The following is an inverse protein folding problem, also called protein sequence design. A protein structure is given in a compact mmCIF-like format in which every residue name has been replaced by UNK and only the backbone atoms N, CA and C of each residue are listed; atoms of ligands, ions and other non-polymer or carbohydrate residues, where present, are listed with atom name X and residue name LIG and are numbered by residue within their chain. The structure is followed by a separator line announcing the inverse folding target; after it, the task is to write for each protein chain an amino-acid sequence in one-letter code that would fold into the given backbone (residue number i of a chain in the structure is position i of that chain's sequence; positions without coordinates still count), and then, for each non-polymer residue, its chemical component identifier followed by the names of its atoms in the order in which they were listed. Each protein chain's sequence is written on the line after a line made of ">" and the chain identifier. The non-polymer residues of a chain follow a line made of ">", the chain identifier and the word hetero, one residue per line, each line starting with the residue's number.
data_IF_528423938790
#
_entry.id   IF_528423938790
#
_cell.length_a   1.000
_cell.length_b   1.000
_cell.length_c   1.000
_cell.angle_alpha   90.00
_cell.angle_beta   90.00
_cell.angle_gamma   90.00
#
_symmetry.space_group_name_H-M   'P 1'
#
loop_
_entity.id
_entity.type
_entity.pdbx_description
1 polymer ?
#
# COMPACT_ATOMS: atom_id res chain seq x y z
N UNK A 1 -11.22 24.40 13.94
CA UNK A 1 -11.21 23.58 14.93
C UNK A 1 -10.97 21.99 15.08
N UNK A 2 -11.60 21.65 13.61
CA UNK A 2 -11.57 20.32 12.83
C UNK A 2 -9.85 19.94 12.25
N UNK A 3 -9.42 20.60 11.62
CA UNK A 3 -8.03 20.13 11.11
C UNK A 3 -7.23 20.25 12.35
N UNK A 4 -7.02 21.18 13.70
CA UNK A 4 -6.39 20.41 14.90
C UNK A 4 -6.75 19.51 15.48
N UNK A 5 -8.07 19.08 15.30
CA UNK A 5 -8.76 17.89 15.68
C UNK A 5 -8.29 16.41 14.79
N UNK A 6 -8.01 16.77 13.29
CA UNK A 6 -7.46 15.42 12.68
C UNK A 6 -5.90 15.74 12.86
N UNK A 7 -5.30 16.40 13.18
CA UNK A 7 -3.67 16.88 13.70
C UNK A 7 -3.60 16.32 15.20
N UNK A 8 -4.39 16.58 15.84
CA UNK A 8 -4.16 15.54 17.29
C UNK A 8 -4.71 14.22 17.49
N UNK A 9 -5.75 14.32 16.22
CA UNK A 9 -6.28 12.68 16.62
C UNK A 9 -4.84 11.65 15.82
N UNK A 10 -4.34 11.90 14.63
CA UNK A 10 -3.31 11.68 13.84
C UNK A 10 -2.13 11.30 14.93
N UNK A 11 -1.76 12.71 15.28
CA UNK A 11 -0.58 12.47 16.16
C UNK A 11 -0.65 12.48 17.63
N UNK A 12 -1.78 11.94 17.98
CA UNK A 12 -2.23 11.88 19.46
C UNK A 12 -2.28 10.42 19.63
N UNK A 13 -2.55 9.38 18.52
CA UNK A 13 -2.56 7.92 18.59
C UNK A 13 -1.52 7.21 17.71
N UNK A 14 -0.68 8.07 17.14
CA UNK A 14 -0.01 7.24 15.98
C UNK A 14 1.65 7.87 16.79
N UNK A 15 2.18 8.10 18.21
CA UNK A 15 3.63 8.62 18.14
C UNK A 15 3.90 7.69 19.35
N UNK A 16 4.91 6.92 19.35
CA UNK A 16 5.82 6.98 20.01
C UNK A 16 7.07 6.03 19.45
N UNK A 17 8.17 6.91 19.61
CA UNK A 17 9.74 6.88 19.13
C UNK A 17 10.12 6.53 18.12
N UNK A 18 11.05 8.08 17.48
CA UNK A 18 12.34 7.44 17.18
C UNK A 18 13.05 9.00 16.99
N UNK A 19 13.46 9.50 18.19
CA UNK A 19 14.62 10.65 18.01
C UNK A 19 15.62 10.32 17.68
N UNK A 20 16.36 10.57 16.88
CA UNK A 20 18.09 11.33 16.54
C UNK A 20 18.50 10.16 15.93
N UNK A 21 18.78 10.44 14.46
CA UNK A 21 19.97 11.10 13.76
C UNK A 21 19.95 11.53 12.71
N UNK A 22 20.66 12.52 12.42
CA UNK A 22 20.77 13.27 11.56
C UNK A 22 21.79 12.43 10.58
N UNK A 23 21.49 11.73 9.81
CA UNK A 23 22.63 10.67 8.80
C UNK A 23 22.64 11.70 7.50
N UNK A 24 23.48 12.87 7.85
CA UNK A 24 23.76 13.31 6.47
C UNK A 24 24.39 12.37 5.62
N UNK A 25 23.89 11.57 4.74
CA UNK A 25 23.82 10.95 3.63
C UNK A 25 24.50 11.26 2.62
N UNK A 26 25.57 11.50 2.70
CA UNK A 26 26.52 11.70 1.44
C UNK A 26 25.72 11.02 0.50
N UNK A 27 25.18 11.43 -0.97
CA UNK A 27 24.70 11.20 -1.91
C UNK A 27 25.35 10.24 -2.43
N UNK A 28 25.09 8.47 -2.36
CA UNK A 28 26.05 7.30 -2.95
C UNK A 28 25.30 7.37 -4.30
N UNK A 29 26.67 7.59 -5.29
CA UNK A 29 25.88 7.93 -6.67
C UNK A 29 25.72 6.82 -7.33
N UNK A 30 23.88 7.17 -7.79
CA UNK A 30 23.34 6.06 -8.17
C UNK A 30 23.97 5.21 -9.34
N UNK A 31 24.09 3.77 -9.89
CA UNK A 31 24.51 3.84 -10.61
C UNK A 31 23.28 2.86 -11.58
N UNK A 32 23.69 3.36 -12.75
CA UNK A 32 22.60 2.82 -13.70
C UNK A 32 22.68 1.97 -15.06
N UNK A 33 21.93 0.74 -15.64
CA UNK A 33 22.52 -0.06 -16.84
C UNK A 33 21.27 0.25 -17.70
N UNK A 34 21.56 1.41 -18.92
CA UNK A 34 20.05 1.21 -19.86
C UNK A 34 20.43 -0.56 -20.85
N UNK A 35 19.37 -0.49 -20.87
CA UNK A 35 19.45 -2.33 -21.86
C UNK A 35 18.51 -1.62 -23.20
N UNK A 36 17.09 -1.45 -22.59
CA UNK A 36 16.26 -1.01 -23.65
C UNK A 36 16.12 0.71 -23.91
N UNK A 37 15.94 1.11 -24.74
CA UNK A 37 14.99 2.67 -24.51
C UNK A 37 14.41 3.12 -25.64
N UNK A 38 13.14 2.85 -25.99
CA UNK A 38 12.16 2.54 -26.80
C UNK A 38 12.05 1.58 -27.36
N UNK A 39 12.69 1.48 -28.49
CA UNK A 39 12.92 0.12 -29.29
C UNK A 39 14.88 -0.33 -29.68
N UNK A 40 15.45 0.65 -29.02
CA UNK A 40 17.06 0.46 -29.09
C UNK A 40 17.38 -0.15 -28.37
N UNK A 41 18.25 -1.57 -28.05
CA UNK A 41 19.12 -2.10 -27.08
C UNK A 41 20.10 -1.26 -27.04
N UNK A 42 21.04 -1.16 -25.82
CA UNK A 42 22.32 -0.41 -25.97
C UNK A 42 23.35 -1.56 -26.13
N UNK A 43 24.53 -1.39 -26.77
CA UNK A 43 25.68 -2.36 -27.02
C UNK A 43 25.89 -2.83 -26.13
N UNK A 44 25.97 -4.18 -27.04
CA UNK A 44 26.45 -5.53 -26.23
C UNK A 44 24.74 -6.55 -25.38
N UNK A 45 23.32 -6.19 -26.20
CA UNK A 45 22.12 -6.87 -25.93
C UNK A 45 21.92 -6.83 -27.51
N UNK A 46 20.95 -8.28 -26.96
CA UNK A 46 20.00 -8.68 -28.35
C UNK A 46 19.23 -9.48 -27.75
N UNK A 47 17.95 -9.35 -28.53
CA UNK A 47 16.67 -9.78 -28.05
C UNK A 47 15.96 -11.23 -29.06
N UNK A 48 15.31 -11.67 -28.43
CA UNK A 48 14.94 -13.11 -28.90
C UNK A 48 13.08 -13.15 -28.70
N UNK A 49 12.50 -14.19 -29.51
CA UNK A 49 11.13 -14.63 -29.04
C UNK A 49 10.44 -15.55 -29.73
N UNK A 50 10.38 -16.54 -28.74
CA UNK A 50 9.64 -18.17 -29.19
C UNK A 50 8.54 -18.52 -28.29
N UNK A 51 7.77 -19.05 -28.97
CA UNK A 51 6.67 -20.18 -28.15
C UNK A 51 6.82 -21.52 -28.03
N UNK A 52 5.72 -22.10 -27.00
CA UNK A 52 5.97 -23.49 -27.46
C UNK A 52 5.69 -24.34 -28.53
N UNK A 53 5.27 -23.34 -29.62
CA UNK A 53 5.17 -24.09 -30.78
C UNK A 53 6.11 -23.48 -32.16
N UNK A 54 7.02 -22.82 -31.67
CA UNK A 54 8.26 -22.22 -32.03
C UNK A 54 8.01 -21.04 -33.22
N UNK A 55 7.41 -20.24 -32.52
CA UNK A 55 6.68 -19.06 -33.02
C UNK A 55 7.85 -17.69 -32.67
N UNK A 56 8.16 -17.30 -33.68
CA UNK A 56 8.93 -16.08 -33.40
C UNK A 56 8.46 -14.93 -34.08
N UNK A 57 7.25 -14.45 -34.81
CA UNK A 57 6.74 -13.60 -35.67
C UNK A 57 6.04 -13.02 -34.93
N UNK A 58 6.08 -12.58 -33.69
CA UNK A 58 5.29 -12.04 -32.88
C UNK A 58 5.56 -10.84 -31.93
N UNK A 59 6.82 -10.24 -32.01
CA UNK A 59 7.74 -9.17 -31.57
C UNK A 59 7.16 -8.09 -32.49
N UNK A 60 6.96 -6.77 -32.33
CA UNK A 60 6.89 -5.65 -33.29
C UNK A 60 7.28 -4.46 -32.90
N UNK A 61 8.31 -3.63 -33.65
CA UNK A 61 8.78 -2.56 -33.23
C UNK A 61 7.93 -1.71 -33.90
N UNK A 62 7.59 -0.85 -32.84
CA UNK A 62 6.42 0.01 -33.40
C UNK A 62 6.79 1.88 -32.69
N UNK A 63 8.51 1.66 -33.21
CA UNK A 63 9.23 2.76 -33.63
C UNK A 63 9.51 3.49 -31.79
N UNK A 64 8.31 3.74 -31.54
CA UNK A 64 8.58 4.24 -28.96
C UNK A 64 8.81 2.99 -28.43
N UNK A 65 8.06 1.63 -28.82
CA UNK A 65 8.24 1.10 -27.95
C UNK A 65 7.91 -0.32 -28.45
N UNK A 66 8.02 -1.60 -28.20
CA UNK A 66 8.00 -3.00 -28.80
C UNK A 66 6.37 -3.49 -28.25
N UNK A 67 5.91 -3.93 -29.02
CA UNK A 67 4.70 -4.72 -28.98
C UNK A 67 4.84 -6.38 -28.98
N UNK A 68 4.67 -6.93 -28.17
CA UNK A 68 4.15 -8.22 -27.86
C UNK A 68 3.28 -8.65 -28.34
N UNK A 69 2.78 -9.81 -29.10
CA UNK A 69 1.91 -10.15 -29.22
C UNK A 69 1.07 -11.44 -28.96
N UNK A 70 1.81 -11.85 -27.58
CA UNK A 70 1.34 -13.50 -27.64
C UNK A 70 0.18 -13.68 -28.42
N UNK A 71 0.86 -15.18 -28.90
CA UNK A 71 -0.64 -15.71 -29.83
C UNK A 71 -1.37 -16.71 -29.01
N UNK A 72 -2.66 -17.13 -29.45
CA UNK A 72 -3.08 -17.88 -28.89
C UNK A 72 -2.94 -18.93 -29.76
N UNK A 73 -3.30 -20.15 -28.72
CA UNK A 73 -2.91 -21.76 -28.94
C UNK A 73 -1.39 -21.96 -28.77
N UNK A 74 -0.74 -21.34 -27.87
CA UNK A 74 0.72 -21.53 -26.99
C UNK A 74 0.31 -22.35 -25.59
N UNK A 75 1.22 -22.58 -25.23
CA UNK A 75 1.24 -23.33 -24.10
C UNK A 75 2.20 -22.30 -22.72
N UNK A 76 3.38 -21.74 -24.06
CA UNK A 76 3.98 -20.79 -23.31
C UNK A 76 4.45 -20.10 -24.45
N UNK A 77 4.83 -18.77 -24.26
CA UNK A 77 5.98 -17.73 -24.96
C UNK A 77 6.87 -17.25 -24.25
N UNK A 78 7.75 -16.75 -25.07
CA UNK A 78 8.64 -15.25 -24.02
C UNK A 78 9.34 -14.71 -24.97
N UNK A 79 9.46 -13.09 -24.60
CA UNK A 79 10.34 -12.73 -25.23
C UNK A 79 11.45 -12.49 -24.35
N UNK A 80 12.93 -12.41 -24.48
CA UNK A 80 13.59 -12.31 -23.76
C UNK A 80 15.02 -11.47 -24.32
N UNK A 81 15.66 -10.88 -23.58
CA UNK A 81 16.76 -9.92 -24.17
C UNK A 81 18.20 -10.31 -23.36
N UNK A 82 19.01 -10.89 -24.01
CA UNK A 82 20.38 -11.28 -24.06
C UNK A 82 21.66 -10.94 -23.88
N UNK A 83 22.62 -10.64 -22.86
CA UNK A 83 24.12 -10.55 -23.38
C UNK A 83 24.28 -11.11 -24.65
N UNK A 84 24.76 -10.13 -25.42
CA UNK A 84 25.68 -10.31 -26.45
C UNK A 84 24.59 -11.47 -27.94
N UNK A 85 24.77 -11.76 -28.65
CA UNK A 85 24.12 -12.44 -29.34
C UNK A 85 24.16 -13.76 -28.96
N UNK A 86 22.86 -14.54 -29.39
CA UNK A 86 22.61 -16.36 -28.87
C UNK A 86 23.57 -16.85 -29.66
N UNK A 87 24.71 -17.30 -28.64
CA UNK A 87 25.65 -18.59 -28.89
C UNK A 87 24.76 -19.58 -29.43
N UNK A 88 25.62 -20.17 -30.54
CA UNK A 88 25.26 -21.67 -30.63
C UNK A 88 25.44 -22.75 -29.62
N UNK A 89 24.41 -23.67 -30.03
CA UNK A 89 24.66 -24.58 -28.82
C UNK A 89 25.80 -25.53 -28.79
N UNK A 90 25.82 -25.28 -27.19
CA UNK A 90 27.44 -26.15 -26.84
C UNK A 90 28.46 -24.95 -26.37
N UNK A 91 28.22 -23.60 -27.01
CA UNK A 91 29.37 -22.59 -26.78
C UNK A 91 28.64 -22.35 -25.10
N UNK A 92 29.89 -21.92 -24.58
CA UNK A 92 29.69 -20.72 -23.15
C UNK A 92 28.74 -19.77 -23.48
N UNK A 93 27.74 -19.18 -22.70
CA UNK A 93 27.01 -18.46 -22.99
C UNK A 93 27.87 -17.04 -22.19
N UNK A 94 27.64 -15.66 -22.80
CA UNK A 94 28.02 -14.83 -22.82
C UNK A 94 27.57 -14.24 -21.40
N UNK A 95 28.36 -13.52 -20.70
CA UNK A 95 27.46 -13.06 -19.58
C UNK A 95 27.91 -11.39 -19.47
N UNK A 96 27.51 -10.89 -18.28
CA UNK A 96 28.23 -9.20 -17.87
C UNK A 96 27.37 -9.18 -16.34
N UNK A 97 28.12 -8.76 -15.54
CA UNK A 97 28.38 -8.44 -14.07
C UNK A 97 26.96 -7.27 -13.60
N UNK A 98 26.24 -7.76 -13.18
CA UNK A 98 24.94 -6.63 -12.51
C UNK A 98 24.77 -7.05 -11.06
N UNK A 99 25.60 -7.25 -10.38
CA UNK A 99 25.64 -7.67 -9.01
C UNK A 99 25.76 -6.16 -8.15
N UNK A 100 26.38 -4.97 -8.99
CA UNK A 100 26.19 -3.70 -8.15
C UNK A 100 24.09 -3.21 -8.19
N UNK A 101 23.66 -4.11 -8.86
CA UNK A 101 22.22 -3.56 -8.94
C UNK A 101 21.68 -4.12 -8.37
N UNK A 102 20.55 -3.42 -7.94
CA UNK A 102 19.48 -4.01 -6.91
C UNK A 102 18.12 -3.61 -7.24
N UNK A 103 17.94 -3.41 -8.08
CA UNK A 103 16.42 -3.14 -9.04
C UNK A 103 16.39 -3.27 -10.39
N UNK A 104 15.55 -4.18 -11.03
CA UNK A 104 15.24 -4.50 -12.50
C UNK A 104 13.90 -2.88 -12.42
N UNK A 105 14.33 -2.21 -13.83
CA UNK A 105 12.97 -1.69 -13.81
C UNK A 105 12.92 -1.80 -15.37
N UNK A 106 11.76 -2.00 -15.40
CA UNK A 106 10.80 -2.64 -16.46
C UNK A 106 9.80 -1.13 -16.94
N UNK A 107 9.45 -0.41 -18.18
CA UNK A 107 8.61 0.27 -18.57
C UNK A 107 7.32 -0.06 -19.43
N UNK A 108 6.37 -0.56 -18.82
CA UNK A 108 5.32 -1.13 -19.25
C UNK A 108 4.28 -0.99 -19.84
N UNK A 109 2.83 -1.33 -20.29
CA UNK A 109 1.80 -1.42 -20.17
C UNK A 109 1.04 -2.29 -20.30
N UNK A 110 -0.01 -2.60 -20.27
CA UNK A 110 -1.08 -4.08 -20.44
C UNK A 110 -1.80 -3.32 -22.19
N UNK A 111 -1.66 -4.32 -22.90
CA UNK A 111 -2.86 -4.65 -24.02
C UNK A 111 -3.82 -5.49 -24.41
N UNK A 112 -4.25 -5.39 -25.07
CA UNK A 112 -5.51 -6.37 -25.12
C UNK A 112 -5.37 -8.06 -24.61
N UNK A 113 -6.01 -8.52 -23.91
CA UNK A 113 -5.68 -10.05 -23.10
C UNK A 113 -5.05 -9.99 -22.31
N UNK A 114 -4.29 -9.29 -21.99
CA UNK A 114 -2.41 -8.97 -20.95
C UNK A 114 -3.23 -8.65 -19.52
N UNK A 115 -3.65 -9.39 -18.40
CA UNK A 115 -3.10 -8.94 -17.23
C UNK A 115 -2.27 -9.21 -15.70
N UNK A 116 -1.31 -10.01 -16.78
CA UNK A 116 -0.19 -10.63 -15.55
C UNK A 116 0.41 -10.99 -16.65
N UNK A 117 1.78 -10.92 -16.56
CA UNK A 117 2.93 -11.75 -17.06
C UNK A 117 4.03 -12.15 -16.25
N UNK A 118 5.28 -13.61 -16.65
CA UNK A 118 5.58 -13.54 -15.36
C UNK A 118 7.13 -13.18 -16.08
N UNK A 119 8.11 -12.23 -15.28
CA UNK A 119 9.54 -11.80 -15.73
C UNK A 119 10.53 -12.67 -15.27
N UNK A 120 11.34 -13.23 -15.78
CA UNK A 120 12.86 -13.67 -15.55
C UNK A 120 14.22 -13.26 -15.98
N UNK A 121 15.28 -13.64 -15.18
CA UNK A 121 16.46 -13.21 -15.35
C UNK A 121 17.36 -14.96 -15.50
N UNK A 122 17.82 -14.59 -15.88
CA UNK A 122 18.70 -15.98 -16.03
C UNK A 122 20.65 -16.28 -16.24
N UNK A 123 21.75 -16.97 -15.49
CA UNK A 123 22.59 -16.62 -15.93
C UNK A 123 23.25 -17.50 -16.42
N UNK A 124 24.75 -17.34 -16.79
CA UNK A 124 24.89 -18.28 -17.65
C UNK A 124 24.93 -19.85 -17.65
N UNK A 125 24.96 -20.00 -16.46
CA UNK A 125 25.12 -21.50 -15.80
C UNK A 125 23.90 -22.42 -16.02
N UNK A 126 22.85 -21.46 -15.93
CA UNK A 126 21.32 -22.13 -15.64
C UNK A 126 21.02 -22.67 -17.22
N UNK A 127 20.07 -23.64 -16.87
CA UNK A 127 19.11 -24.35 -18.37
C UNK A 127 18.18 -23.40 -18.96
N UNK A 128 17.78 -24.18 -20.25
CA UNK A 128 16.65 -23.44 -20.95
C UNK A 128 15.83 -24.48 -20.42
N UNK A 129 15.76 -24.83 -19.51
CA UNK A 129 13.92 -25.47 -18.93
C UNK A 129 12.84 -24.74 -18.20
N UNK A 130 12.84 -23.99 -18.28
CA UNK A 130 12.00 -22.93 -17.99
C UNK A 130 11.94 -22.72 -16.47
N UNK A 131 12.62 -23.32 -15.58
CA UNK A 131 12.46 -23.92 -13.97
C UNK A 131 12.99 -22.36 -13.25
N UNK A 132 13.56 -21.54 -13.96
CA UNK A 132 13.77 -20.08 -13.70
C UNK A 132 13.39 -19.25 -12.45
N UNK A 133 13.45 -19.15 -11.65
CA UNK A 133 13.00 -17.94 -10.60
C UNK A 133 11.88 -16.81 -11.31
N UNK A 134 10.66 -16.53 -11.35
CA UNK A 134 9.95 -15.60 -12.05
C UNK A 134 9.40 -15.02 -11.20
N UNK A 135 8.94 -13.39 -11.72
CA UNK A 135 8.48 -12.89 -10.54
C UNK A 135 6.83 -12.15 -11.40
N UNK A 136 5.93 -12.99 -10.94
CA UNK A 136 4.48 -12.38 -11.50
C UNK A 136 4.53 -11.03 -11.47
N UNK A 137 3.64 -9.83 -12.59
CA UNK A 137 3.86 -8.30 -12.56
C UNK A 137 2.41 -8.65 -13.30
N UNK A 138 1.36 -8.12 -12.46
CA UNK A 138 0.21 -7.62 -12.43
C UNK A 138 0.38 -5.92 -13.50
N UNK A 139 -0.02 -6.54 -14.69
CA UNK A 139 -0.10 -5.05 -15.32
C UNK A 139 -1.07 -3.83 -15.36
N UNK A 140 -0.66 -2.86 -15.62
CA UNK A 140 -1.61 -1.47 -15.49
C UNK A 140 -1.94 -1.35 -17.17
N UNK A 141 -3.15 -0.58 -17.16
CA UNK A 141 -3.45 -0.29 -18.66
C UNK A 141 -2.17 1.41 -18.89
N UNK A 142 -2.36 1.80 -18.33
CA UNK A 142 -1.17 2.74 -18.04
C UNK A 142 0.23 2.64 -18.60
N UNK A 143 0.95 3.27 -18.76
CA UNK A 143 2.33 3.22 -18.86
C UNK A 143 2.96 3.54 -17.90
N UNK A 144 3.69 3.02 -16.69
CA UNK A 144 4.21 2.77 -15.63
C UNK A 144 5.91 1.95 -15.37
N UNK A 145 6.79 2.26 -14.71
CA UNK A 145 7.69 1.71 -14.42
C UNK A 145 7.14 0.94 -13.06
N UNK A 146 7.77 -0.33 -13.92
CA UNK A 146 7.47 -1.49 -12.69
C UNK A 146 8.85 -1.43 -12.43
N UNK A 147 8.95 -1.74 -10.70
CA UNK A 147 10.46 -1.68 -9.81
C UNK A 147 10.45 -3.51 -8.89
N UNK A 148 11.40 -3.91 -10.03
CA UNK A 148 11.54 -5.88 -9.35
C UNK A 148 12.81 -5.78 -8.38
N UNK A 149 13.09 -5.83 -7.36
CA UNK A 149 13.77 -6.26 -6.67
C UNK A 149 14.92 -7.66 -7.28
N UNK A 150 15.90 -7.50 -7.68
CA UNK A 150 16.35 -8.52 -8.47
C UNK A 150 17.13 -9.62 -7.42
N UNK A 151 16.92 -9.22 -5.74
CA UNK A 151 16.88 -10.51 -4.99
C UNK A 151 15.53 -11.14 -5.11
N UNK A 152 14.46 -10.93 -5.97
CA UNK A 152 13.33 -12.01 -5.94
C UNK A 152 13.49 -13.17 -7.22
N UNK A 153 14.65 -13.25 -7.86
CA UNK A 153 14.94 -14.26 -8.76
C UNK A 153 15.88 -15.34 -8.20
N UNK A 154 15.25 -15.83 -7.59
CA UNK A 154 16.06 -16.58 -6.63
C UNK A 154 16.92 -17.00 -7.74
N UNK A 155 18.34 -17.63 -7.17
CA UNK A 155 19.14 -18.72 -7.96
C UNK A 155 19.58 -18.62 -9.09
N UNK A 156 19.44 -17.22 -9.36
CA UNK A 156 20.52 -16.42 -10.49
C UNK A 156 22.03 -15.97 -9.84
N UNK A 157 22.68 -15.64 -10.68
CA UNK A 157 23.93 -15.17 -10.22
C UNK A 157 24.26 -13.97 -11.01
N UNK A 158 24.26 -13.03 -10.40
CA UNK A 158 24.09 -11.44 -11.12
C UNK A 158 25.67 -11.04 -11.88
N UNK A 159 26.50 -11.58 -11.03
CA UNK A 159 27.85 -11.93 -11.61
C UNK A 159 28.09 -12.37 -12.99
N UNK A 160 27.34 -13.06 -13.18
CA UNK A 160 27.58 -14.28 -14.63
C UNK A 160 25.72 -13.88 -15.36
N UNK A 161 24.84 -12.77 -15.47
CA UNK A 161 24.22 -12.70 -15.82
C UNK A 161 23.94 -13.21 -17.55
N UNK A 162 23.12 -13.49 -18.24
CA UNK A 162 23.32 -14.00 -19.61
C UNK A 162 21.91 -13.17 -20.36
N UNK A 163 20.80 -13.93 -19.73
CA UNK A 163 19.67 -13.17 -20.21
C UNK A 163 18.98 -12.47 -18.95
N UNK A 164 18.65 -10.99 -19.26
CA UNK A 164 18.73 -9.85 -18.49
C UNK A 164 17.49 -9.26 -18.01
N UNK A 165 16.32 -9.83 -18.66
CA UNK A 165 15.07 -9.60 -18.84
C UNK A 165 14.77 -10.74 -19.87
N UNK A 166 13.11 -11.73 -18.97
CA UNK A 166 12.80 -12.67 -19.81
C UNK A 166 11.05 -11.56 -19.80
N UNK A 167 10.17 -11.36 -20.91
CA UNK A 167 8.62 -12.08 -20.50
C UNK A 167 7.95 -12.91 -20.77
N UNK A 168 7.90 -13.67 -19.66
CA UNK A 168 6.77 -14.60 -19.86
C UNK A 168 5.48 -15.07 -20.01
N UNK A 169 4.48 -15.02 -21.18
CA UNK A 169 3.37 -15.19 -21.26
C UNK A 169 3.22 -16.97 -21.06
N UNK A 170 2.06 -17.30 -20.46
CA UNK A 170 1.49 -18.52 -19.94
C UNK A 170 -0.33 -18.97 -20.61
N UNK A 171 -0.01 -20.42 -21.12
CA UNK A 171 -1.81 -20.28 -21.37
C UNK A 171 -2.06 -19.96 -22.47
N UNK A 172 -3.53 -20.65 -23.57
CA UNK A 172 -3.29 -21.05 -24.84
C UNK A 172 -4.39 -19.82 -24.93
N UNK A 173 -4.66 -18.40 -24.35
CA UNK A 173 -5.44 -17.23 -24.99
C UNK A 173 -3.70 -16.26 -25.36
N UNK A 174 -4.37 -15.10 -26.59
CA UNK A 174 -3.60 -14.44 -26.73
C UNK A 174 -3.44 -13.40 -25.84
N UNK A 175 -2.68 -12.46 -25.56
CA UNK A 175 -1.92 -11.50 -24.73
C UNK A 175 -1.72 -10.53 -26.10
N UNK A 176 -1.39 -9.12 -25.31
CA UNK A 176 -0.34 -8.42 -25.82
C UNK A 176 0.09 -7.16 -24.83
N UNK A 177 1.13 -6.87 -24.67
CA UNK A 177 2.38 -6.33 -24.17
C UNK A 177 2.80 -5.33 -24.56
N UNK A 178 3.54 -3.73 -24.27
CA UNK A 178 4.09 -3.04 -24.32
C UNK A 178 5.40 -2.68 -23.96
N UNK A 179 6.22 -2.76 -24.06
CA UNK A 179 7.90 -2.64 -23.43
C UNK A 179 8.18 -0.94 -24.24
N UNK A 180 8.72 -0.56 -22.84
CA UNK A 180 9.33 0.59 -23.76
C UNK A 180 10.62 1.38 -23.40
N UNK A 181 11.11 0.24 -21.93
CA UNK A 181 12.45 0.67 -21.07
C UNK A 181 13.11 -0.61 -20.49
N UNK A 182 13.95 -1.10 -20.49
CA UNK A 182 14.39 -1.89 -19.27
C UNK A 182 15.74 -1.59 -18.98
N UNK A 183 16.15 -1.31 -17.82
CA UNK A 183 17.24 -0.58 -17.14
C UNK A 183 17.22 -1.39 -15.50
N UNK A 184 18.63 -1.18 -14.99
CA UNK A 184 18.90 -1.80 -14.19
C UNK A 184 19.75 -0.52 -13.01
N UNK A 185 19.17 -0.64 -11.90
CA UNK A 185 19.45 0.52 -10.58
C UNK A 185 20.44 -0.02 -9.35
N UNK A 186 21.33 1.02 -8.96
CA UNK A 186 21.57 0.41 -7.56
C UNK A 186 20.77 0.69 -6.23
N UNK A 187 19.76 1.49 -6.45
CA UNK A 187 18.58 2.06 -5.98
C UNK A 187 17.90 0.65 -5.71
N UNK A 188 17.13 0.58 -4.51
CA UNK A 188 16.36 -0.71 -3.94
C UNK A 188 14.67 -0.14 -3.91
N UNK A 189 13.73 -1.12 -4.98
CA UNK A 189 12.97 -0.66 -5.16
C UNK A 189 11.83 -0.80 -3.70
N UNK A 190 10.68 -0.16 -3.75
CA UNK A 190 9.73 -0.05 -2.82
C UNK A 190 9.12 -1.62 -2.59
N UNK A 191 8.99 -2.05 -0.97
CA UNK A 191 8.55 -3.15 -1.42
C UNK A 191 7.58 -3.39 -0.50
N UNK A 192 6.21 -4.06 -0.74
CA UNK A 192 4.90 -4.14 0.59
C UNK A 192 5.34 -4.82 1.35
N UNK A 193 5.06 -5.28 2.44
CA UNK A 193 4.42 -6.55 3.24
C UNK A 193 3.46 -6.67 3.61
N UNK A 194 2.81 -5.36 4.33
CA UNK A 194 1.43 -5.99 5.15
C UNK A 194 0.70 -4.62 4.76
N UNK A 195 -0.48 -4.58 4.54
CA UNK A 195 -1.55 -3.45 4.53
C UNK A 195 -2.73 -3.66 5.56
N UNK A 196 -2.65 -2.65 6.37
CA UNK A 196 -4.20 -2.92 7.39
C UNK A 196 -4.41 -1.88 8.20
N UNK A 197 -5.64 -2.15 8.64
CA UNK A 197 -6.29 -0.86 9.40
C UNK A 197 -5.14 -0.18 10.05
N UNK A 198 -5.74 1.45 10.10
CA UNK A 198 -4.68 2.33 10.67
C UNK A 198 -5.04 2.20 12.07
N UNK A 199 -5.96 1.95 12.48
CA UNK A 199 -6.58 1.71 13.75
C UNK A 199 -6.77 0.68 14.83
N UNK A 200 -6.56 -0.22 13.76
CA UNK A 200 -6.23 -1.76 14.55
C UNK A 200 -5.56 -2.52 14.24
N UNK A 201 -4.72 -2.19 13.15
CA UNK A 201 -3.69 -2.95 12.68
C UNK A 201 -3.89 -4.19 12.02
N UNK A 202 -5.56 -4.55 11.96
CA UNK A 202 -5.70 -5.72 10.98
C UNK A 202 -5.58 -5.98 10.11
N UNK A 203 -5.31 -6.72 9.05
CA UNK A 203 -4.93 -7.22 7.75
C UNK A 203 -6.65 -6.32 7.37
N UNK A 204 -5.96 -6.07 5.06
CA UNK A 204 -7.10 -5.20 4.64
C UNK A 204 -7.00 -4.13 4.63
N UNK A 205 -8.37 -3.27 4.14
CA UNK A 205 -8.60 -2.39 3.71
C UNK A 205 -9.93 -1.81 3.71
N UNK A 206 -10.44 -0.86 4.53
CA UNK A 206 -12.46 -0.72 4.52
C UNK A 206 -12.23 0.28 2.75
N UNK A 207 -13.57 0.93 2.42
CA UNK A 207 -13.35 2.10 0.99
C UNK A 207 -13.57 2.41 2.81
N UNK A 208 -13.19 4.15 1.78
CA UNK A 208 -12.88 5.57 2.93
C UNK A 208 -12.49 5.10 4.64
N UNK A 209 -11.80 4.02 4.63
CA UNK A 209 -10.74 3.76 6.04
C UNK A 209 -9.53 4.15 6.38
N UNK A 210 -8.88 4.70 6.72
CA UNK A 210 -7.50 5.04 6.74
C UNK A 210 -6.68 3.56 7.50
N UNK A 211 -5.70 3.14 6.38
CA UNK A 211 -4.59 1.87 6.56
C UNK A 211 -3.54 2.59 6.66
N UNK A 212 -2.59 1.56 7.63
CA UNK A 212 -1.15 1.71 7.59
C UNK A 212 -0.26 0.32 6.81
N UNK A 213 0.41 1.08 5.62
CA UNK A 213 0.88 -0.34 5.00
C UNK A 213 2.70 -0.10 5.24
N UNK A 214 3.08 -0.94 5.25
CA UNK A 214 4.51 -1.30 5.97
C UNK A 214 5.39 -1.81 5.08
N UNK A 215 6.95 -1.80 4.83
CA UNK A 215 7.28 -2.39 3.84
C UNK A 215 8.97 -1.91 4.04
N UNK A 216 9.34 -1.63 2.88
CA UNK A 216 11.06 -1.41 3.37
C UNK A 216 10.85 -0.61 1.42
N UNK A 217 11.77 0.67 1.95
CA UNK A 217 12.02 1.67 0.72
C UNK A 217 10.89 2.00 0.24
N UNK A 218 9.97 2.47 0.85
CA UNK A 218 8.07 3.07 0.69
C UNK A 218 8.61 4.23 0.23
N UNK A 219 9.69 5.23 0.67
CA UNK A 219 9.39 6.44 0.13
C UNK A 219 10.81 7.15 0.63
N UNK A 220 11.05 7.88 0.44
CA UNK A 220 13.01 8.92 0.23
C UNK A 220 12.91 9.85 1.78
N UNK A 221 11.69 10.18 2.32
CA UNK A 221 12.06 11.11 3.67
C UNK A 221 10.85 10.53 4.64
N UNK A 222 10.83 10.56 5.80
CA UNK A 222 10.21 10.34 7.08
C UNK A 222 9.21 12.32 7.35
N UNK A 223 8.22 12.14 7.09
CA UNK A 223 7.29 13.27 7.42
C UNK A 223 5.48 12.85 7.43
N UNK A 224 5.04 13.68 8.05
CA UNK A 224 3.41 13.81 8.22
C UNK A 224 3.36 14.92 7.04
N UNK A 225 2.19 14.49 6.14
CA UNK A 225 1.82 15.94 5.56
C UNK A 225 1.35 17.60 6.64
N UNK A 226 0.49 18.32 5.65
CA UNK A 226 1.22 19.85 6.19
C UNK A 226 -0.14 20.79 5.60
N UNK A 227 -0.55 21.87 6.11
CA UNK A 227 -0.87 22.30 5.14
C UNK A 227 -0.73 23.05 4.00
N UNK A 228 0.69 22.99 3.50
CA UNK A 228 1.35 22.96 2.29
C UNK A 228 1.33 22.13 1.30
N UNK A 229 0.61 20.83 1.46
CA UNK A 229 0.40 19.88 0.73
C UNK A 229 -0.99 20.49 0.34
N UNK A 230 -1.89 20.72 0.50
CA UNK A 230 -3.26 21.07 0.55
C UNK A 230 -3.73 22.13 -1.02
N UNK A 231 -4.47 21.26 -1.63
CA UNK A 231 -4.82 22.23 -2.67
C UNK A 231 -6.76 22.73 -2.33
N UNK A 232 -6.25 23.70 -1.61
CA UNK A 232 -7.48 24.36 -1.08
C UNK A 232 -8.44 23.32 0.16
N UNK A 233 -9.08 22.58 0.05
CA UNK A 233 -9.62 21.55 0.53
C UNK A 233 -9.90 20.24 0.26
N UNK A 234 -9.04 20.41 -1.03
CA UNK A 234 -8.21 19.10 -1.15
C UNK A 234 -6.87 18.62 -0.65
N UNK A 235 -7.17 17.36 0.22
CA UNK A 235 -5.81 16.12 0.66
C UNK A 235 -4.85 16.00 -0.35
N UNK A 236 -3.39 15.61 0.01
CA UNK A 236 -2.45 15.23 -0.78
C UNK A 236 -2.51 13.89 -1.48
N UNK A 237 -2.71 13.75 -2.30
CA UNK A 237 -2.26 12.00 -3.27
C UNK A 237 -0.79 11.58 -3.46
N UNK A 238 -0.25 12.63 -2.56
CA UNK A 238 1.09 12.52 -3.25
C UNK A 238 2.76 13.70 -2.17
N UNK A 239 2.93 12.85 -1.33
CA UNK A 239 4.17 13.32 -0.49
C UNK A 239 5.55 12.93 -0.82
N UNK A 240 6.32 13.96 -1.65
CA UNK A 240 7.93 13.89 -1.99
C UNK A 240 7.83 12.71 -3.03
N UNK A 241 7.34 12.77 -4.02
CA UNK A 241 6.80 11.96 -5.06
C UNK A 241 6.78 10.36 -4.81
N UNK A 242 5.81 10.08 -3.70
CA UNK A 242 5.58 8.88 -3.20
C UNK A 242 3.79 9.23 -3.32
N UNK A 243 3.63 8.25 -3.80
CA UNK A 243 2.19 7.61 -4.00
C UNK A 243 1.25 6.73 -3.90
N UNK A 244 0.33 6.48 -3.64
CA UNK A 244 -0.37 4.53 -3.09
C UNK A 244 -1.55 4.89 -4.20
N UNK A 245 -1.94 3.67 -4.91
CA UNK A 245 -3.24 3.31 -5.34
C UNK A 245 -3.74 1.63 -4.58
N UNK A 246 -5.11 2.00 -4.83
CA UNK A 246 -5.34 0.52 -4.65
C UNK A 246 -6.42 0.33 -5.92
N UNK A 247 -6.32 -0.94 -6.75
CA UNK A 247 -6.86 -0.90 -7.66
C UNK A 247 -7.13 0.23 -8.70
N UNK A 248 -5.44 0.88 -9.14
CA UNK A 248 -5.40 1.70 -9.70
C UNK A 248 -5.92 3.34 -8.84
N UNK A 249 -6.82 3.27 -8.26
CA UNK A 249 -7.28 4.54 -7.73
C UNK A 249 -6.83 5.33 -6.68
N UNK A 250 -6.28 5.94 -6.69
CA UNK A 250 -5.04 6.96 -5.90
C UNK A 250 -5.79 6.67 -4.36
N UNK A 251 -5.06 6.83 -3.25
CA UNK A 251 -5.16 7.47 -1.83
C UNK A 251 -4.67 8.71 -1.58
N UNK A 252 -5.29 9.21 -0.38
CA UNK A 252 -5.11 10.19 0.13
C UNK A 252 -3.54 9.41 0.80
N UNK A 253 -2.48 10.68 1.11
CA UNK A 253 -1.51 10.55 2.01
C UNK A 253 -1.22 11.10 3.13
N UNK A 254 -1.48 10.66 4.49
CA UNK A 254 -1.12 11.99 5.73
C UNK A 254 0.27 11.70 6.05
N UNK A 255 0.91 10.20 5.58
CA UNK A 255 2.27 10.23 6.28
C UNK A 255 2.93 8.96 5.63
N UNK A 256 4.28 9.73 5.42
CA UNK A 256 5.11 8.64 4.66
C UNK A 256 6.35 8.69 5.54
N UNK A 257 7.11 7.08 5.16
CA UNK A 257 8.27 7.24 5.53
C UNK A 257 9.12 5.76 4.84
N UNK A 258 10.21 5.43 4.81
CA UNK A 258 11.33 4.43 4.22
C UNK A 258 10.36 3.00 4.75
N UNK A 259 10.12 3.18 5.77
CA UNK A 259 8.99 2.06 5.96
C UNK A 259 7.25 1.58 6.43
N UNK A 260 7.16 3.48 6.28
CA UNK A 260 5.63 2.97 6.61
C UNK A 260 5.02 4.21 5.69
N UNK A 261 3.63 3.86 5.42
CA UNK A 261 2.77 4.70 4.92
C UNK A 261 1.79 4.70 5.70
N UNK A 262 1.10 6.17 6.16
CA UNK A 262 -0.29 5.62 6.44
C UNK A 262 -1.39 6.78 5.12
N UNK A 263 -2.02 5.90 4.43
CA UNK A 263 -3.19 6.31 3.39
C UNK A 263 -4.99 5.97 3.78
N UNK A 264 -5.36 7.06 2.78
CA UNK A 264 -7.12 7.13 3.09
C UNK A 264 -7.49 6.79 2.04
N UNK A 265 -7.84 4.88 2.38
CA UNK A 265 -8.98 5.14 1.08
C UNK A 265 -9.62 5.58 0.44
N UNK A 266 -9.58 5.71 -0.60
CA UNK A 266 -10.96 6.10 -1.85
C UNK A 266 -12.52 5.19 -1.35
N UNK A 267 -13.41 6.05 -1.67
CA UNK A 267 -14.55 5.06 -1.32
C UNK A 267 -15.56 4.29 -2.35
N UNK A 268 -14.91 4.33 -4.21
CA UNK A 268 -15.55 3.82 -4.22
C UNK A 268 -14.67 2.52 -4.63
N UNK A 269 -14.22 1.33 -3.75
CA UNK A 269 -13.39 0.27 -3.84
C UNK A 269 -14.62 -0.90 -4.45
N UNK A 270 -14.36 -1.94 -5.03
CA UNK A 270 -15.05 -2.93 -5.30
C UNK A 270 -14.48 -4.00 -3.65
N UNK A 271 -15.49 -4.39 -3.06
CA UNK A 271 -15.38 -5.18 -2.09
C UNK A 271 -14.50 -6.53 -2.90
N UNK A 272 -13.55 -7.24 -1.65
CA UNK A 272 -12.41 -8.36 -2.36
C UNK A 272 -11.67 -8.30 -2.64
N UNK A 273 -10.34 -9.14 -3.19
CA UNK A 273 -9.17 -9.11 -3.46
C UNK A 273 -9.08 -7.92 -4.45
N UNK A 274 -8.30 -6.57 -3.94
CA UNK A 274 -7.59 -5.31 -4.67
C UNK A 274 -6.08 -5.83 -4.47
N UNK A 275 -5.09 -5.10 -5.81
CA UNK A 275 -3.88 -4.81 -5.15
C UNK A 275 -3.54 -3.66 -5.00
N UNK A 276 -2.72 -3.39 -3.91
CA UNK A 276 -1.70 -2.23 -3.52
C UNK A 276 -0.60 -1.89 -3.93
N UNK A 277 -0.33 -0.63 -4.60
CA UNK A 277 0.88 -0.26 -5.11
C UNK A 277 1.32 1.00 -5.01
N UNK A 278 2.56 1.23 -4.39
CA UNK A 278 3.30 2.48 -3.48
C UNK A 278 4.48 2.51 -4.70
N UNK A 279 4.36 3.74 -5.17
CA UNK A 279 5.29 4.12 -6.40
C UNK A 279 5.84 5.20 -5.58
N UNK A 280 7.49 5.74 -5.91
CA UNK A 280 8.73 6.40 -5.97
C UNK A 280 9.27 6.70 -6.96
N UNK A 281 9.93 7.71 -6.72
CA UNK A 281 10.84 8.12 -7.73
C UNK A 281 11.74 7.09 -8.30
N UNK A 282 11.85 5.61 -7.75
CA UNK A 282 12.39 5.09 -8.19
C UNK A 282 11.35 3.48 -9.39
N UNK A 283 10.46 3.63 -8.91
CA UNK A 283 9.30 3.40 -9.71
C UNK A 283 8.37 2.41 -9.21
N UNK A 284 7.03 1.53 -9.17
CA UNK A 284 5.85 1.13 -8.65
C UNK A 284 6.62 -0.09 -7.96
N UNK A 285 5.95 -0.53 -6.99
CA UNK A 285 6.06 -2.54 -5.98
C UNK A 285 5.58 -2.97 -7.05
N UNK A 286 5.93 -4.08 -6.84
CA UNK A 286 5.32 -5.51 -6.88
C UNK A 286 3.56 -4.84 -6.14
N UNK A 287 2.33 -5.54 -7.01
CA UNK A 287 1.21 -5.71 -6.63
C UNK A 287 1.03 -6.28 -5.08
N UNK A 288 0.64 -5.47 -4.12
CA UNK A 288 0.69 -6.27 -2.66
C UNK A 288 -1.18 -6.47 -3.05
N UNK A 289 -1.65 -7.65 -2.49
CA UNK A 289 -2.85 -8.21 -2.79
C UNK A 289 -3.80 -7.89 -1.59
N UNK A 290 -4.45 -7.03 -1.25
CA UNK A 290 -5.48 -6.71 -0.07
C UNK A 290 -6.75 -6.76 -0.06
N UNK A 291 -7.29 -7.50 0.88
CA UNK A 291 -8.50 -7.55 1.17
C UNK A 291 -8.94 -6.33 1.63
N UNK A 292 -10.09 -6.07 0.67
CA UNK A 292 -10.98 -4.66 0.29
C UNK A 292 -12.33 -4.89 0.74
N UNK A 293 -13.12 -4.86 2.10
CA UNK A 293 -14.51 -4.39 2.71
C UNK A 293 -15.06 -3.22 2.11
N UNK A 294 -16.46 -4.02 2.45
CA UNK A 294 -17.07 -2.33 2.66
C UNK A 294 -17.12 -1.63 3.86
N UNK A 295 -17.18 -2.54 4.92
CA UNK A 295 -16.52 -1.58 5.90
C UNK A 295 -15.78 -2.75 6.88
N UNK A 296 -14.56 -1.96 7.44
CA UNK A 296 -14.03 -2.55 8.37
C UNK A 296 -13.77 -1.78 9.42
N UNK A 297 -15.00 -1.59 10.25
CA UNK A 297 -14.76 -0.53 11.59
C UNK A 297 -13.50 -0.91 12.81
N UNK A 298 -12.78 0.22 13.29
CA UNK A 298 -11.86 0.35 13.70
C UNK A 298 -12.02 0.97 14.41
N UNK A 299 -11.51 1.15 15.75
CA UNK A 299 -11.52 1.86 17.00
C UNK A 299 -9.87 2.57 16.89
N UNK A 300 -9.64 3.61 17.19
CA UNK A 300 -8.30 4.16 16.95
C UNK A 300 -7.69 3.84 18.85
N UNK A 301 -6.68 3.59 19.43
CA UNK A 301 -6.09 3.36 20.85
C UNK A 301 -4.93 4.39 20.77
N UNK A 302 -5.04 4.64 21.88
CA UNK A 302 -3.59 5.59 23.06
C UNK A 302 -2.35 3.94 22.74
N UNK A 303 -1.72 4.75 22.20
CA UNK A 303 -0.24 3.53 22.26
C UNK A 303 0.35 3.35 23.68
N UNK A 304 -0.14 3.35 24.56
CA UNK A 304 0.17 3.58 25.85
C UNK A 304 -0.32 1.84 26.01
N UNK A 305 0.41 1.05 27.02
CA UNK A 305 0.24 -0.64 27.51
C UNK A 305 -0.51 -1.15 26.22
N UNK A 306 0.27 -0.84 24.80
CA UNK A 306 0.48 -1.63 23.45
C UNK A 306 -0.80 -1.79 22.85
N UNK A 307 -1.58 -0.53 23.12
CA UNK A 307 -3.04 -0.43 22.40
C UNK A 307 -4.03 -0.13 22.68
N UNK A 308 -4.20 -0.43 23.94
CA UNK A 308 -5.18 -1.71 24.98
C UNK A 308 -6.59 -0.68 25.32
N UNK A 309 -6.21 1.09 25.09
CA UNK A 309 -7.16 1.46 25.23
C UNK A 309 -7.56 2.58 24.72
N UNK A 310 -9.31 2.88 24.32
CA UNK A 310 -9.60 3.40 23.09
C UNK A 310 -9.17 4.69 23.29
N UNK A 311 -8.65 5.91 22.45
CA UNK A 311 -8.67 7.06 22.42
C UNK A 311 -9.69 7.74 22.16
N UNK A 312 -10.18 8.00 23.52
CA UNK A 312 -11.58 8.81 24.00
C UNK A 312 -11.17 9.89 24.81
N UNK A 313 -12.44 11.28 24.53
CA UNK A 313 -12.27 12.09 25.20
C UNK A 313 -13.62 12.86 25.70
N UNK A 314 -13.66 13.37 27.11
CA UNK A 314 -14.67 13.45 27.12
C UNK A 314 -15.09 15.06 26.59
N UNK A 315 -16.07 15.60 26.64
CA UNK A 315 -17.19 16.56 26.16
C UNK A 315 -16.85 18.08 26.08
N UNK A 316 -15.54 17.93 27.79
CA UNK A 316 -14.84 19.12 28.02
C UNK A 316 -13.54 19.12 26.97
N UNK A 317 -13.54 17.80 26.23
CA UNK A 317 -11.70 17.21 25.78
C UNK A 317 -10.53 16.85 26.75
N UNK A 318 -11.38 16.43 27.82
CA UNK A 318 -10.30 16.00 28.73
C UNK A 318 -9.60 14.34 28.08
N UNK A 319 -9.05 13.89 28.17
CA UNK A 319 -8.99 12.26 27.44
C UNK A 319 -9.33 11.52 28.83
N UNK A 320 -10.22 10.12 28.34
CA UNK A 320 -10.63 9.05 29.19
C UNK A 320 -9.45 8.39 29.75
N UNK A 321 -9.50 7.91 30.29
CA UNK A 321 -8.21 6.93 31.19
C UNK A 321 -7.74 7.19 32.51
N UNK A 322 -7.26 6.32 32.85
CA UNK A 322 -6.65 6.63 33.90
C UNK A 322 -5.70 7.31 34.35
N UNK A 323 -5.20 7.67 35.35
CA UNK A 323 -4.28 8.87 35.97
C UNK A 323 -3.00 8.00 35.38
N UNK A 324 -1.93 9.45 34.76
CA UNK A 324 0.04 8.71 34.26
C UNK A 324 -0.79 7.83 33.10
N UNK A 325 -1.77 7.32 32.68
CA UNK A 325 -1.86 6.44 31.72
C UNK A 325 -0.97 6.75 30.09
N UNK A 326 -1.00 8.10 29.69
CA UNK A 326 -0.06 8.96 28.74
C UNK A 326 1.01 9.52 29.13
N UNK A 327 1.20 9.38 30.66
CA UNK A 327 2.56 10.03 31.50
C UNK A 327 2.12 11.16 32.33
N UNK A 328 3.16 11.63 33.21
CA UNK A 328 2.75 12.60 34.22
C UNK A 328 2.16 13.90 33.82
N UNK A 329 2.27 14.00 32.27
CA UNK A 329 2.08 15.78 32.31
C UNK A 329 0.85 15.59 31.18
N UNK A 330 0.09 14.43 31.09
CA UNK A 330 -1.27 14.42 30.22
C UNK A 330 -2.70 14.37 31.49
N UNK A 331 -3.34 14.91 31.69
CA UNK A 331 -4.75 15.23 32.16
C UNK A 331 -5.54 14.21 31.53
N UNK A 332 -5.77 13.07 32.36
CA UNK A 332 -6.80 11.97 32.23
C UNK A 332 -7.33 11.82 33.36
N UNK A 333 -8.67 11.47 33.00
CA UNK A 333 -9.98 10.68 33.93
C UNK A 333 -10.52 9.50 33.88
N UNK A 334 -10.73 8.64 34.42
CA UNK A 334 -12.20 8.04 34.19
C UNK A 334 -13.09 8.50 33.83
N UNK A 335 -14.16 7.22 32.74
CA UNK A 335 -15.57 7.53 32.42
C UNK A 335 -16.38 7.36 34.12
N UNK A 336 -17.33 8.24 34.27
CA UNK A 336 -18.29 7.59 34.83
C UNK A 336 -19.56 7.25 34.53
N UNK A 337 -20.35 6.51 34.98
CA UNK A 337 -21.60 6.23 34.18
C UNK A 337 -22.87 7.35 34.11
N UNK A 338 -23.38 7.67 33.09
CA UNK A 338 -24.13 8.88 32.87
C UNK A 338 -23.06 9.82 32.64
N UNK A 339 -21.79 9.74 31.92
CA UNK A 339 -21.06 10.87 30.76
C UNK A 339 -21.04 10.70 29.76
N UNK A 340 -21.04 11.60 28.86
CA UNK A 340 -20.68 11.32 27.73
C UNK A 340 -19.55 11.41 26.96
N UNK A 341 -18.95 10.05 26.63
CA UNK A 341 -17.61 10.29 25.64
C UNK A 341 -17.47 10.15 24.45
N UNK A 342 -16.59 10.83 24.26
CA UNK A 342 -16.33 11.13 22.26
C UNK A 342 -15.37 9.81 22.32
N UNK A 343 -15.75 9.02 21.02
CA UNK A 343 -14.83 7.60 20.62
C UNK A 343 -14.78 7.97 19.02
N UNK A 344 -13.11 7.74 18.50
CA UNK A 344 -12.51 8.14 17.15
C UNK A 344 -12.30 6.11 16.95
N UNK A 345 -12.61 6.43 15.40
CA UNK A 345 -12.55 5.28 14.84
C UNK A 345 -12.31 5.92 12.98
N UNK A 346 -12.17 4.32 12.28
CA UNK A 346 -12.13 4.48 10.90
C UNK A 346 -13.04 3.33 10.17
N UNK A 347 -12.89 3.02 8.98
CA UNK A 347 -13.33 1.95 7.96
C UNK A 347 -15.29 2.07 8.39
N UNK A 348 -15.77 2.97 8.65
CA UNK A 348 -17.31 2.88 9.14
C UNK A 348 -17.51 2.85 7.30
N UNK A 349 -17.69 3.14 6.97
CA UNK A 349 -17.87 3.60 5.17
C UNK A 349 -18.63 4.53 4.88
N UNK A 350 -19.70 5.07 3.70
CA UNK A 350 -19.60 6.56 3.65
C UNK A 350 -20.96 6.52 4.37
N UNK A 351 -21.36 7.86 4.29
CA UNK A 351 -22.02 8.98 5.37
C UNK A 351 -23.19 9.18 4.47
N UNK A 352 -24.16 10.06 5.08
CA UNK A 352 -25.63 10.63 4.50
C UNK A 352 -25.24 12.16 4.75
N UNK A 353 -25.25 13.07 3.63
CA UNK A 353 -24.80 13.22 2.45
C UNK A 353 -23.59 12.45 2.23
N UNK A 354 -23.57 11.67 0.90
CA UNK A 354 -22.36 11.11 1.00
C UNK A 354 -20.76 12.09 0.40
N UNK A 355 -19.83 11.68 1.11
CA UNK A 355 -18.67 12.82 0.71
C UNK A 355 -17.24 12.10 -0.40
N UNK A 356 -16.61 12.76 -0.74
CA UNK A 356 -15.29 12.49 -1.24
C UNK A 356 -14.31 12.23 0.13
N UNK A 357 -13.55 11.16 -0.01
CA UNK A 357 -12.26 10.62 0.63
C UNK A 357 -11.30 11.74 0.61
N UNK A 358 -11.00 12.53 -0.35
CA UNK A 358 -10.19 13.37 -0.85
C UNK A 358 -10.05 15.14 -0.24
N UNK A 359 -11.56 15.39 0.17
CA UNK A 359 -11.46 16.32 0.64
C UNK A 359 -12.28 16.48 2.18
N UNK A 360 -11.56 17.83 2.74
CA UNK A 360 -11.86 18.22 4.12
C UNK A 360 -13.61 18.20 4.16
N UNK A 361 -13.95 17.91 5.10
CA UNK A 361 -15.74 17.68 5.51
C UNK A 361 -15.83 19.60 5.96
N UNK A 362 -16.84 20.16 5.45
CA UNK A 362 -16.98 21.43 6.04
C UNK A 362 -18.05 21.22 7.22
N UNK A 363 -18.57 20.49 7.80
CA UNK A 363 -19.50 19.47 8.62
C UNK A 363 -18.90 18.35 9.01
N UNK A 364 -19.84 18.24 10.50
CA UNK A 364 -19.96 16.67 10.52
C UNK A 364 -20.64 15.68 9.74
N UNK A 365 -20.65 14.41 9.36
CA UNK A 365 -21.69 13.76 8.66
C UNK A 365 -22.07 12.43 9.33
N UNK A 366 -23.58 12.34 8.98
CA UNK A 366 -24.20 11.31 10.08
C UNK A 366 -23.99 9.65 9.03
N UNK A 367 -23.91 8.68 9.81
CA UNK A 367 -23.70 7.42 9.25
C UNK A 367 -25.13 6.84 9.07
N UNK A 368 -25.35 6.53 8.15
CA UNK A 368 -27.20 5.74 7.89
C UNK A 368 -27.06 4.83 8.73
N UNK A 369 -28.32 4.23 8.60
CA UNK A 369 -29.10 2.94 9.37
C UNK A 369 -28.55 2.99 10.77
N UNK A 370 -28.99 4.09 11.20
CA UNK A 370 -29.03 4.28 13.03
C UNK A 370 -29.42 2.83 13.66
N UNK A 371 -30.03 2.40 13.42
CA UNK A 371 -30.92 1.05 13.43
C UNK A 371 -29.92 -0.54 13.78
N UNK A 372 -28.52 0.08 13.19
CA UNK A 372 -27.91 -0.97 12.63
C UNK A 372 -26.43 -1.07 13.64
N UNK A 373 -25.74 -0.13 14.54
CA UNK A 373 -25.16 0.26 15.21
C UNK A 373 -25.93 0.36 16.50
N UNK A 374 -24.89 -0.78 17.07
CA UNK A 374 -24.73 -1.19 18.59
C UNK A 374 -23.25 -0.91 19.33
N UNK A 375 -23.30 -0.01 20.27
CA UNK A 375 -22.14 0.38 20.90
C UNK A 375 -22.56 -0.52 22.61
N UNK A 376 -21.20 -0.96 23.19
CA UNK A 376 -21.55 -1.63 23.91
C UNK A 376 -19.90 -2.01 24.45
N UNK A 377 -20.44 -1.50 26.56
CA UNK A 377 -19.14 -1.33 27.24
C UNK A 377 -19.59 -2.88 28.23
N UNK A 378 -18.36 -3.45 28.62
CA UNK A 378 -18.55 -4.63 29.18
C UNK A 378 -20.24 -5.73 28.57
N UNK A 379 -20.94 -5.90 28.85
CA UNK A 379 -22.40 -6.79 28.66
C UNK A 379 -23.26 -5.53 28.55
N UNK A 380 -23.18 -4.46 29.02
CA UNK A 380 -23.95 -3.46 28.52
C UNK A 380 -24.23 -3.03 27.27
N UNK A 381 -25.40 -2.48 27.04
CA UNK A 381 -25.37 -1.96 26.02
C UNK A 381 -25.42 -0.05 26.31
N UNK A 382 -24.44 0.58 25.48
CA UNK A 382 -24.51 1.86 25.46
C UNK A 382 -25.35 2.79 24.60
N UNK A 383 -26.04 4.09 25.28
CA UNK A 383 -26.39 4.92 24.16
C UNK A 383 -25.64 5.62 23.12
N UNK A 384 -25.49 6.10 22.16
CA UNK A 384 -24.96 6.59 21.43
C UNK A 384 -25.89 7.44 20.69
N UNK A 385 -25.46 9.01 21.07
CA UNK A 385 -26.24 10.22 20.67
C UNK A 385 -25.47 10.60 19.27
N UNK A 386 -24.16 10.32 19.29
CA UNK A 386 -23.58 10.94 17.55
C UNK A 386 -22.87 9.70 17.37
N UNK A 387 -23.33 9.58 15.90
CA UNK A 387 -22.08 8.40 14.83
C UNK A 387 -22.11 8.87 13.57
N UNK A 388 -20.84 9.32 13.07
CA UNK A 388 -20.67 10.15 11.74
C UNK A 388 -18.86 10.24 11.36
N UNK A 389 -18.75 10.78 10.65
CA UNK A 389 -17.56 11.25 10.10
C UNK A 389 -17.30 12.56 10.72
N UNK A 390 -16.38 13.05 11.15
CA UNK A 390 -16.20 14.06 11.50
C UNK A 390 -14.74 14.88 10.34
N UNK A 391 -13.94 14.50 10.05
CA UNK A 391 -13.08 14.05 9.25
C UNK A 391 -13.15 13.10 8.19
N UNK A 392 -12.09 13.68 7.27
CA UNK A 392 -12.18 12.44 5.73
C UNK A 392 -11.20 11.08 6.47
N UNK A 393 -12.19 10.07 6.97
CA UNK A 393 -12.09 8.88 7.19
C UNK A 393 -11.87 8.67 8.97
N UNK A 394 -12.28 9.68 9.65
CA UNK A 394 -12.66 9.44 10.93
C UNK A 394 -13.57 9.75 11.47
N UNK A 395 -14.09 8.86 12.47
CA UNK A 395 -15.44 9.03 12.71
C UNK A 395 -15.40 9.00 14.25
N UNK A 396 -16.63 9.81 14.84
CA UNK A 396 -16.62 10.05 16.17
C UNK A 396 -17.94 9.35 16.78
N UNK A 397 -17.96 9.03 17.52
CA UNK A 397 -19.44 8.02 18.54
C UNK A 397 -19.14 8.65 19.77
N UNK A 398 -20.36 9.65 20.31
CA UNK A 398 -20.44 10.31 21.34
C UNK A 398 -21.60 9.23 21.92
N UNK A 399 -21.37 8.68 23.31
CA UNK A 399 -21.82 7.32 23.91
C UNK A 399 -21.84 7.86 24.99
N UNK A 400 -22.77 7.62 25.69
CA UNK A 400 -23.57 7.44 27.36
C UNK A 400 -22.94 6.62 27.94
N UNK A 401 -22.22 6.31 29.07
CA UNK A 401 -21.56 5.43 29.50
C UNK A 401 -22.79 4.63 30.78
N UNK A 402 -22.94 3.46 29.96
CA UNK A 402 -23.71 2.51 30.95
C UNK A 402 -23.12 2.77 32.45
N UNK A 403 -24.17 2.09 32.92
CA UNK A 403 -23.79 1.58 34.28
C UNK A 403 -23.35 0.18 34.09
N UNK A 404 -22.06 0.21 34.48
CA UNK A 404 -20.98 -0.90 35.06
C UNK A 404 -20.03 -0.60 35.63
N UNK A 405 -19.26 -1.88 36.05
CA UNK A 405 -18.50 -1.92 37.45
C UNK A 405 -17.13 -0.98 37.28
N UNK A 406 -16.34 -0.58 38.18
CA UNK A 406 -15.32 0.30 38.12
C UNK A 406 -14.30 -0.72 37.29
N UNK A 407 -13.41 -0.12 37.00
CA UNK A 407 -12.40 -0.58 36.04
C UNK A 407 -12.43 -0.91 35.05
N UNK A 408 -11.55 -1.26 33.77
CA UNK A 408 -11.20 -1.58 32.85
C UNK A 408 -12.56 -2.03 32.13
N UNK A 409 -12.98 -1.47 30.69
CA UNK A 409 -14.64 -1.77 30.57
C UNK A 409 -14.12 -2.17 29.14
N UNK A 410 -14.32 -3.33 28.33
CA UNK A 410 -13.97 -3.55 26.76
C UNK A 410 -15.41 -2.94 25.94
N UNK A 411 -14.44 -2.02 25.05
CA UNK A 411 -15.54 -1.25 24.54
C UNK A 411 -15.81 -1.79 22.85
N UNK A 412 -17.18 -2.00 22.39
CA UNK A 412 -17.31 -2.79 21.19
C UNK A 412 -18.47 -1.21 19.97
N UNK A 413 -17.99 -1.39 19.11
CA UNK A 413 -18.90 -0.74 18.16
C UNK A 413 -19.16 -1.78 17.08
N UNK A 414 -20.51 -1.96 17.03
CA UNK A 414 -20.77 -2.82 15.82
C UNK A 414 -21.89 -2.12 14.94
N UNK A 415 -21.20 -2.31 13.49
CA UNK A 415 -22.28 -1.16 12.50
C UNK A 415 -22.18 -2.23 11.16
N UNK A 416 -23.64 -2.02 10.71
CA UNK A 416 -23.62 -3.15 9.45
C UNK A 416 -23.36 -4.39 9.54
N UNK A 417 -23.35 -5.63 10.55
CA UNK A 417 -22.80 -6.46 10.91
C UNK A 417 -21.16 -6.89 10.68
N UNK A 418 -20.65 -5.53 10.66
CA UNK A 418 -19.39 -5.65 11.52
C UNK A 418 -18.99 -4.91 12.88
N UNK A 419 -17.40 -5.54 13.08
CA UNK A 419 -17.39 -4.79 14.55
C UNK A 419 -16.21 -4.59 14.64
N UNK A 420 -16.05 -3.50 15.31
CA UNK A 420 -14.05 -2.69 16.07
C UNK A 420 -13.66 -4.02 16.29
N UNK A 421 -12.36 -4.24 16.80
CA UNK A 421 -11.78 -5.06 16.85
C UNK A 421 -11.46 -5.32 18.45
N UNK A 422 -11.22 -6.46 18.76
CA UNK A 422 -11.30 -7.21 20.18
C UNK A 422 -10.10 -6.65 21.45
N UNK A 423 -10.65 -6.65 22.31
CA UNK A 423 -9.75 -6.21 24.19
C UNK A 423 -9.24 -4.28 23.56
N UNK A 424 -10.11 -3.90 23.42
CA UNK A 424 -10.18 -2.05 23.48
C UNK A 424 -10.56 -1.71 24.92
N UNK A 425 -10.27 -1.33 25.86
CA UNK A 425 -10.82 -1.11 26.40
C UNK A 425 -11.34 0.47 27.07
N UNK A 426 -11.96 1.12 27.64
CA UNK A 426 -12.21 2.26 28.36
C UNK A 426 -12.06 2.11 30.01
N UNK A 427 -11.67 2.97 30.69
CA UNK A 427 -11.39 2.87 32.34
C UNK A 427 -12.49 3.38 32.62
N UNK A 428 -13.57 3.02 33.51
CA UNK A 428 -14.91 2.97 34.41
C UNK A 428 -14.19 3.55 35.70
N UNK A 429 -15.14 4.37 36.39
CA UNK A 429 -14.44 4.51 38.09
C UNK A 429 -16.07 5.58 38.02
N UNK A 430 -17.16 4.84 39.37
CA UNK A 430 -18.09 5.41 39.78
C UNK A 430 -17.71 6.72 40.17
#
# INVERSE_FOLDING_TARGET
>A
MAMRALVKAMVGCVFAVWQGADVRLWAQQVQQKEILVGTTLSPGFDIGVDTSGGRTDWLFNEGTHFRMSYPSGQSWGVVFVTVWPMTEWGKPRPSMDFSVYRTLLLEMRAGEGAQEIAIGIKDAKQPDDGKEARVPVRLSSAWQVYAIPVGEFKGADLKTLYVVTEFVFTGNTGQTVYVRGIRFTSQAAPVIRAVASAASFQAGAAAGGWITIYGSDLAPVTRSWSERDFQGVKLPKVLDGTSVSIAERECVLAFISPTQINALAPFDLAEGQSPVVVKNAVGGSAAFPTRVNKTQPALFVFPAENGRYAAAVHADGEYVGKAGLLGAGVAMRPAKPGDVVLLYGTGFGQTVPPHSADELLAAALPLPDKEQLRVRLGTATAECLFAGAVAPGLYQFNVTIPNVPDGDQAVTIEYRGAATQQNVFLTVQR
#
